data_IF_612621051329
#
_entry.id   IF_612621051329
#
_cell.length_a   1.000
_cell.length_b   1.000
_cell.length_c   1.000
_cell.angle_alpha   90.00
_cell.angle_beta   90.00
_cell.angle_gamma   90.00
#
_symmetry.space_group_name_H-M   'P 1'
#
loop_
_entity.id
_entity.type
_entity.pdbx_description
1 polymer ?
#
# COMPACT_ATOMS: atom_id res chain seq x y z
N UNK A 1 -24.08 8.52 -16.06
CA UNK A 1 -23.51 9.89 -15.61
C UNK A 1 -23.56 10.38 -13.69
N UNK A 2 -22.49 9.94 -12.86
CA UNK A 2 -22.50 9.75 -12.19
C UNK A 2 -21.88 10.96 -11.85
N UNK A 3 -22.23 12.11 -10.91
CA UNK A 3 -21.08 13.03 -10.19
C UNK A 3 -20.53 12.47 -8.87
N UNK A 4 -20.53 11.77 -8.46
CA UNK A 4 -19.22 11.22 -7.73
C UNK A 4 -18.24 10.79 -8.17
N UNK A 5 -16.96 11.92 -7.98
CA UNK A 5 -15.81 11.30 -7.68
C UNK A 5 -15.62 9.69 -7.53
N UNK A 6 -14.64 9.39 -7.95
CA UNK A 6 -14.43 7.13 -7.99
C UNK A 6 -13.90 7.77 -6.42
N UNK A 7 -13.20 8.43 -5.97
CA UNK A 7 -12.34 8.33 -4.76
C UNK A 7 -12.94 8.54 -3.68
N UNK A 8 -14.41 9.64 -3.59
CA UNK A 8 -15.29 9.82 -2.86
C UNK A 8 -16.12 8.33 -2.16
N UNK A 9 -16.57 7.45 -3.64
CA UNK A 9 -17.26 6.08 -3.24
C UNK A 9 -16.18 5.20 -2.64
N UNK A 10 -14.65 4.78 -2.74
CA UNK A 10 -13.60 4.85 -2.28
C UNK A 10 -13.32 4.74 -0.92
N UNK A 11 -13.60 5.75 -0.18
CA UNK A 11 -13.90 6.41 0.63
C UNK A 11 -14.99 6.04 1.93
N UNK A 12 -16.37 6.16 0.92
CA UNK A 12 -17.17 5.68 1.55
C UNK A 12 -17.26 4.42 1.78
N UNK A 13 -17.04 3.45 0.93
CA UNK A 13 -17.05 1.66 1.13
C UNK A 13 -15.95 1.28 1.92
N UNK A 14 -14.50 2.31 2.02
CA UNK A 14 -13.87 2.31 3.02
C UNK A 14 -14.14 2.22 4.35
N UNK A 15 -14.77 2.87 5.19
CA UNK A 15 -15.90 3.40 6.29
C UNK A 15 -17.14 3.02 6.20
N UNK A 16 -17.41 2.10 5.78
CA UNK A 16 -18.92 1.41 5.92
C UNK A 16 -18.82 0.96 7.07
N UNK A 17 -18.04 -0.09 7.52
CA UNK A 17 -17.56 -0.76 8.10
C UNK A 17 -17.76 -0.48 9.67
N UNK A 18 -17.53 0.93 9.96
CA UNK A 18 -17.08 1.86 11.00
C UNK A 18 -18.66 2.62 10.77
N UNK A 19 -19.28 2.93 10.00
CA UNK A 19 -20.23 3.86 10.12
C UNK A 19 -21.44 2.78 10.27
N UNK A 20 -21.89 1.55 10.20
CA UNK A 20 -22.50 0.31 10.38
C UNK A 20 -22.19 0.10 11.88
N UNK A 21 -21.43 0.01 12.39
CA UNK A 21 -20.84 -0.21 13.78
C UNK A 21 -21.21 1.03 14.39
N UNK A 22 -21.22 2.43 13.88
CA UNK A 22 -21.75 2.99 14.85
C UNK A 22 -23.15 3.38 15.14
N UNK A 23 -23.46 2.91 13.97
CA UNK A 23 -25.31 3.34 13.89
C UNK A 23 -26.04 1.82 15.07
N UNK A 24 -24.91 0.94 15.00
CA UNK A 24 -25.14 -0.44 16.08
C UNK A 24 -24.99 0.25 17.33
N UNK A 25 -24.04 0.96 17.24
CA UNK A 25 -24.04 0.99 19.02
C UNK A 25 -24.63 2.51 19.49
N UNK A 26 -25.01 3.11 18.76
CA UNK A 26 -26.37 4.41 18.95
C UNK A 26 -27.89 3.57 19.25
N UNK A 27 -28.09 2.69 18.60
CA UNK A 27 -29.25 1.67 18.52
C UNK A 27 -28.68 0.93 20.24
N UNK A 28 -27.74 -0.02 20.27
CA UNK A 28 -27.51 -0.23 21.49
C UNK A 28 -27.46 0.48 23.07
N UNK A 29 -27.01 1.95 22.65
CA UNK A 29 -27.25 2.63 23.72
C UNK A 29 -28.68 3.35 24.06
N UNK A 30 -29.44 3.41 22.62
CA UNK A 30 -30.67 3.42 22.74
C UNK A 30 -31.75 2.57 23.58
N UNK A 31 -31.20 1.58 23.25
CA UNK A 31 -31.90 0.52 24.02
C UNK A 31 -31.75 0.49 25.18
N UNK A 32 -30.45 0.33 26.01
CA UNK A 32 -30.03 -0.10 27.58
C UNK A 32 -30.75 1.51 28.15
N UNK A 33 -31.47 2.16 27.51
CA UNK A 33 -32.32 3.31 28.61
C UNK A 33 -34.02 2.17 28.44
N UNK A 34 -34.17 1.70 27.88
CA UNK A 34 -35.49 0.91 27.93
C UNK A 34 -35.79 0.53 29.31
N UNK A 35 -36.84 0.13 29.51
CA UNK A 35 -37.64 -0.25 30.86
C UNK A 35 -37.40 -1.39 31.54
N UNK A 36 -37.14 -2.14 30.74
CA UNK A 36 -36.59 -3.94 31.13
C UNK A 36 -35.43 -4.36 31.14
N UNK A 37 -34.76 -5.34 32.07
CA UNK A 37 -33.44 -5.70 31.99
C UNK A 37 -33.41 -6.38 30.87
N UNK A 38 -33.74 -7.33 29.83
CA UNK A 38 -33.89 -7.39 28.99
C UNK A 38 -33.39 -6.26 27.54
N UNK A 39 -33.75 -5.09 28.02
CA UNK A 39 -33.19 -4.08 27.21
C UNK A 39 -31.74 -3.45 27.54
N UNK A 40 -31.28 -3.96 28.81
CA UNK A 40 -29.91 -3.98 29.26
C UNK A 40 -29.31 -5.00 28.47
N UNK A 41 -29.50 -6.23 28.33
CA UNK A 41 -28.54 -7.00 28.17
C UNK A 41 -28.55 -7.13 26.45
N UNK A 42 -29.75 -7.18 26.13
CA UNK A 42 -29.44 -6.79 24.07
C UNK A 42 -28.79 -5.18 24.14
N UNK A 43 -29.13 -3.94 24.56
CA UNK A 43 -27.95 -3.12 24.63
C UNK A 43 -26.46 -3.14 24.40
N UNK A 44 -26.39 -3.66 25.43
CA UNK A 44 -24.87 -3.80 26.15
C UNK A 44 -24.08 -5.12 24.83
N UNK A 45 -24.81 -6.19 24.72
CA UNK A 45 -24.61 -6.66 23.00
C UNK A 45 -24.85 -6.68 21.94
N UNK A 46 -25.15 -5.44 21.40
CA UNK A 46 -25.48 -4.38 20.80
C UNK A 46 -24.19 -3.29 20.60
N UNK A 47 -23.69 -3.25 21.84
CA UNK A 47 -22.67 -2.45 21.66
C UNK A 47 -20.94 -3.02 22.05
N UNK A 48 -21.27 -4.08 22.00
CA UNK A 48 -20.20 -5.18 21.92
C UNK A 48 -19.75 -5.55 20.91
N UNK A 49 -20.90 -5.54 19.81
CA UNK A 49 -20.75 -6.50 18.40
C UNK A 49 -20.70 -5.31 17.56
N UNK A 50 -20.45 -3.87 18.12
CA UNK A 50 -20.56 -2.62 16.94
C UNK A 50 -19.18 -2.22 17.68
N UNK A 51 -19.10 -2.03 18.59
CA UNK A 51 -17.01 -1.56 18.86
C UNK A 51 -16.37 -2.92 18.26
N UNK A 52 -16.66 -4.25 18.58
CA UNK A 52 -15.68 -5.28 17.85
C UNK A 52 -15.67 -4.87 16.26
N UNK A 53 -16.49 -4.21 15.48
CA UNK A 53 -17.10 -4.28 13.61
C UNK A 53 -16.18 -2.80 13.48
N UNK A 54 -16.90 -1.91 14.42
CA UNK A 54 -15.62 -0.96 14.25
C UNK A 54 -14.00 -0.68 14.61
N UNK A 55 -14.00 -1.86 14.88
CA UNK A 55 -12.27 -1.89 15.49
C UNK A 55 -11.81 -2.96 14.70
N UNK A 56 -12.45 -3.92 13.82
CA UNK A 56 -12.04 -4.42 12.65
C UNK A 56 -11.99 -3.25 11.56
N UNK A 57 -13.00 -2.63 11.51
CA UNK A 57 -13.38 -1.54 10.39
C UNK A 57 -11.97 -0.55 10.21
N UNK A 58 -11.60 -0.28 11.80
CA UNK A 58 -10.35 0.93 11.92
C UNK A 58 -9.30 -0.08 11.39
N UNK A 59 -8.91 -1.54 11.98
CA UNK A 59 -7.76 -1.94 11.46
C UNK A 59 -7.38 -2.23 10.37
N UNK A 60 -8.77 -2.84 9.21
CA UNK A 60 -9.10 -2.79 7.37
C UNK A 60 -8.54 -1.58 7.25
N UNK A 61 -8.87 -0.48 7.61
CA UNK A 61 -8.70 1.02 6.90
C UNK A 61 -7.45 1.69 7.34
N UNK A 62 -6.50 1.27 8.19
CA UNK A 62 -5.44 1.54 8.52
C UNK A 62 -4.50 0.73 7.67
N UNK A 63 -4.78 -0.83 7.16
CA UNK A 63 -3.77 -1.62 6.51
C UNK A 63 -4.06 -1.27 5.50
N UNK A 64 -4.86 -1.28 4.26
CA UNK A 64 -5.59 -0.92 3.56
C UNK A 64 -4.84 0.68 3.00
N UNK A 65 -4.70 1.77 4.24
CA UNK A 65 -3.83 3.08 4.03
C UNK A 65 -2.25 2.86 3.91
N UNK A 66 -1.81 2.09 4.55
CA UNK A 66 -0.41 2.64 4.64
C UNK A 66 0.46 1.25 3.69
N UNK A 67 -0.34 -0.20 3.47
CA UNK A 67 0.51 -1.38 2.11
C UNK A 67 -0.59 -2.16 2.24
N UNK A 68 -0.70 -2.04 0.55
CA UNK A 68 -2.43 -2.83 0.02
C UNK A 68 -1.78 -3.07 -1.52
N UNK A 69 -0.60 -2.78 -1.99
CA UNK A 69 -0.58 -2.95 -3.40
C UNK A 69 -0.16 -4.75 -3.94
N UNK A 70 -0.46 -5.18 -4.66
CA UNK A 70 -0.31 -6.49 -4.90
C UNK A 70 1.35 -7.07 -4.45
N UNK A 71 1.31 -7.55 -3.49
CA UNK A 71 2.73 -8.70 -3.20
C UNK A 71 3.18 -8.02 -1.76
N UNK A 72 4.63 -8.23 -1.60
CA UNK A 72 5.39 -7.82 -0.16
C UNK A 72 6.84 -7.89 -0.48
N UNK A 73 7.28 -6.77 -0.43
CA UNK A 73 8.63 -6.44 -0.92
C UNK A 73 9.90 -6.43 0.38
N UNK A 74 10.62 -7.29 0.44
CA UNK A 74 12.01 -7.32 1.66
C UNK A 74 12.63 -6.68 0.77
N UNK A 75 13.94 -6.39 1.80
CA UNK A 75 14.76 -5.54 1.54
C UNK A 75 15.85 -6.05 2.54
N UNK A 76 16.79 -6.81 1.71
CA UNK A 76 18.25 -7.09 2.68
C UNK A 76 19.37 -6.00 2.03
N UNK A 77 20.35 -6.10 2.67
CA UNK A 77 21.78 -5.15 2.99
C UNK A 77 22.29 -5.17 1.31
N UNK A 78 22.32 -6.41 0.67
CA UNK A 78 22.37 -6.90 -0.84
C UNK A 78 21.50 -7.11 -1.97
N UNK A 79 20.26 -7.43 -1.42
CA UNK A 79 19.11 -8.01 -2.37
C UNK A 79 17.85 -7.25 -2.16
N UNK A 80 17.17 -6.84 -3.47
CA UNK A 80 15.61 -6.77 -3.27
C UNK A 80 14.88 -8.17 -3.79
N UNK A 81 14.18 -8.24 -3.01
CA UNK A 81 12.75 -9.34 -3.29
C UNK A 81 11.70 -9.25 -3.62
N UNK A 82 11.14 -9.58 -4.16
CA UNK A 82 9.32 -9.42 -4.05
C UNK A 82 8.84 -10.53 -4.38
N UNK A 83 8.11 -10.80 -3.44
CA UNK A 83 7.15 -11.84 -3.07
C UNK A 83 5.71 -11.49 -3.85
N UNK A 84 5.35 -11.13 -4.99
CA UNK A 84 3.60 -10.61 -5.38
C UNK A 84 3.34 -12.32 -5.84
N UNK A 85 2.08 -11.98 -6.08
CA UNK A 85 0.60 -13.29 -6.02
C UNK A 85 0.83 -14.17 -7.57
N UNK A 86 1.48 -13.51 -8.94
CA UNK A 86 1.36 -14.07 -9.38
C UNK A 86 2.91 -14.12 -10.05
N UNK A 87 3.63 -13.36 -9.87
CA UNK A 87 4.76 -12.97 -9.89
C UNK A 87 5.91 -12.74 -9.21
N UNK A 88 7.06 -13.21 -9.13
CA UNK A 88 7.75 -12.94 -7.88
C UNK A 88 9.26 -13.13 -8.32
N UNK A 89 10.35 -12.27 -7.63
CA UNK A 89 12.14 -12.48 -8.16
C UNK A 89 12.77 -11.92 -7.13
N UNK A 90 14.03 -11.65 -7.51
CA UNK A 90 15.16 -11.20 -6.40
C UNK A 90 15.87 -10.88 -7.41
N UNK A 91 16.64 -9.51 -7.25
CA UNK A 91 17.83 -8.76 -7.54
C UNK A 91 18.92 -8.54 -7.02
N UNK A 92 19.97 -8.66 -7.39
CA UNK A 92 20.85 -8.44 -6.20
C UNK A 92 20.93 -6.78 -6.42
N UNK A 93 21.11 -5.78 -5.28
CA UNK A 93 21.51 -4.53 -5.42
C UNK A 93 22.92 -4.10 -6.36
N UNK A 94 24.10 -5.29 -5.86
CA UNK A 94 25.76 -5.17 -7.28
C UNK A 94 25.02 -5.15 -8.93
N UNK A 95 24.35 -6.42 -8.89
CA UNK A 95 23.79 -6.67 -10.26
C UNK A 95 22.88 -5.46 -10.98
N UNK A 96 22.22 -5.02 -10.20
CA UNK A 96 20.92 -3.61 -10.88
C UNK A 96 21.86 -2.90 -11.60
N UNK A 97 21.43 -2.63 -12.70
CA UNK A 97 21.69 -1.97 -13.79
C UNK A 97 20.97 -0.65 -13.97
N UNK A 98 19.56 -0.63 -14.10
CA UNK A 98 18.50 0.25 -14.06
C UNK A 98 17.38 0.39 -13.12
N UNK A 99 17.03 1.61 -13.18
CA UNK A 99 15.17 1.14 -12.53
C UNK A 99 14.86 2.13 -12.82
N UNK A 100 13.41 1.85 -13.45
CA UNK A 100 12.29 2.70 -14.19
C UNK A 100 11.23 2.44 -13.78
N UNK A 101 10.67 3.41 -13.62
CA UNK A 101 9.28 3.18 -13.54
C UNK A 101 8.52 3.16 -15.05
N UNK A 102 7.18 1.74 -14.95
CA UNK A 102 6.33 1.85 -16.23
C UNK A 102 5.01 1.83 -15.72
N UNK A 103 3.89 2.07 -16.81
CA UNK A 103 2.72 2.39 -16.49
C UNK A 103 2.36 0.76 -16.31
N UNK A 104 0.94 0.24 -15.46
CA UNK A 104 0.31 1.46 -15.11
C UNK A 104 0.58 2.14 -13.40
N UNK A 105 2.06 2.50 -13.53
CA UNK A 105 2.99 2.47 -11.74
C UNK A 105 3.32 1.34 -11.51
N UNK A 106 4.57 0.70 -11.64
CA UNK A 106 5.05 -0.41 -11.22
C UNK A 106 6.56 0.03 -11.58
N UNK A 107 7.56 -0.30 -10.47
CA UNK A 107 8.84 -0.27 -10.77
C UNK A 107 9.56 -1.25 -11.18
N UNK A 108 10.28 -0.89 -12.48
CA UNK A 108 11.24 -2.38 -12.84
C UNK A 108 12.66 -1.87 -12.91
N UNK A 109 13.12 -3.18 -12.00
CA UNK A 109 14.70 -2.95 -12.01
C UNK A 109 15.46 -4.13 -12.77
N UNK A 110 16.49 -3.12 -13.85
CA UNK A 110 16.82 -4.70 -14.67
C UNK A 110 18.39 -4.98 -14.25
N UNK A 111 18.61 -6.10 -14.29
CA UNK A 111 20.04 -6.17 -14.02
C UNK A 111 20.79 -6.38 -15.11
N UNK A 112 22.32 -6.39 -15.08
CA UNK A 112 23.28 -6.21 -16.72
C UNK A 112 23.35 -7.21 -17.58
N UNK A 113 22.30 -8.66 -17.56
CA UNK A 113 21.91 -9.45 -18.10
C UNK A 113 21.03 -9.69 -18.87
N UNK A 114 19.54 -8.30 -18.49
CA UNK A 114 18.69 -8.25 -19.01
C UNK A 114 17.61 -8.44 -18.71
N UNK A 115 17.34 -9.38 -17.06
CA UNK A 115 16.15 -10.26 -16.84
C UNK A 115 16.10 -8.59 -15.91
N UNK A 116 14.71 -8.60 -15.82
CA UNK A 116 13.63 -7.29 -14.93
C UNK A 116 12.63 -8.12 -13.62
N UNK A 117 12.78 -7.22 -12.54
CA UNK A 117 11.40 -7.92 -11.68
C UNK A 117 10.78 -6.49 -11.14
N UNK A 118 9.84 -6.57 -11.71
CA UNK A 118 8.44 -5.53 -11.65
C UNK A 118 7.92 -5.43 -10.40
N UNK A 119 7.80 -4.48 -9.67
CA UNK A 119 7.41 -4.37 -8.36
C UNK A 119 6.23 -3.49 -8.46
N UNK A 120 5.35 -3.47 -8.09
CA UNK A 120 4.44 -2.77 -7.98
C UNK A 120 5.03 -1.09 -6.82
N UNK A 121 4.37 0.16 -7.20
CA UNK A 121 4.95 0.82 -6.33
C UNK A 121 4.00 1.03 -4.91
N UNK A 122 2.85 0.46 -5.15
CA UNK A 122 1.93 0.00 -3.59
C UNK A 122 2.59 -1.22 -2.83
N UNK A 123 3.29 -1.99 -3.20
CA UNK A 123 3.38 -3.22 -2.75
C UNK A 123 3.90 -2.59 -1.51
N UNK A 124 3.47 -3.62 -0.26
CA UNK A 124 3.81 -4.18 1.23
C UNK A 124 5.15 -3.66 1.23
N UNK A 125 5.96 -2.93 1.84
CA UNK A 125 7.46 -2.74 2.38
C UNK A 125 8.12 -1.97 1.44
N UNK A 126 7.47 -1.20 -0.12
CA UNK A 126 7.97 -0.27 -0.56
C UNK A 126 8.76 0.90 -0.11
N UNK A 127 8.75 1.14 0.79
CA UNK A 127 9.46 2.06 1.78
C UNK A 127 10.70 2.29 2.09
N UNK A 128 11.03 0.61 2.10
CA UNK A 128 12.56 0.27 2.17
C UNK A 128 13.04 0.13 0.35
N UNK A 129 12.01 -0.03 -0.31
CA UNK A 129 13.18 0.57 -1.76
C UNK A 129 13.75 1.93 -1.58
N UNK A 130 13.29 2.60 -1.26
CA UNK A 130 13.32 3.89 -1.17
C UNK A 130 15.03 4.19 -0.15
N UNK A 131 14.90 3.74 0.44
CA UNK A 131 16.29 3.62 1.30
C UNK A 131 17.59 2.95 0.28
N UNK A 132 17.38 1.52 -0.19
CA UNK A 132 18.17 1.06 -0.75
C UNK A 132 18.26 1.44 -2.40
N UNK A 133 17.33 2.19 -2.80
CA UNK A 133 18.06 3.03 -4.02
C UNK A 133 18.81 4.39 -3.37
N UNK A 134 18.26 4.98 -2.34
CA UNK A 134 18.62 6.42 -2.09
C UNK A 134 20.53 6.14 -1.73
N UNK A 135 20.94 4.61 -1.46
CA UNK A 135 21.86 4.48 -1.48
C UNK A 135 23.07 4.40 -2.65
N UNK A 136 22.32 4.10 -3.71
CA UNK A 136 22.88 4.61 -5.18
C UNK A 136 23.71 5.11 -5.13
N UNK A 137 24.93 5.15 -5.97
CA UNK A 137 25.26 6.27 -6.03
C UNK A 137 25.13 7.20 -7.73
N UNK A 138 24.67 8.47 -7.60
CA UNK A 138 24.59 9.29 -8.59
C UNK A 138 22.61 9.14 -8.87
N UNK A 139 22.02 9.15 -7.65
CA UNK A 139 20.64 8.84 -7.90
C UNK A 139 19.71 10.18 -7.86
N UNK A 140 18.80 10.66 -8.09
CA UNK A 140 18.21 11.84 -7.68
C UNK A 140 17.18 11.35 -6.61
N UNK A 141 17.34 12.14 -5.22
CA UNK A 141 16.08 11.98 -4.15
C UNK A 141 14.55 12.31 -4.70
N UNK A 142 14.80 13.85 -5.55
CA UNK A 142 13.63 14.06 -6.27
C UNK A 142 12.86 13.56 -6.96
N UNK A 143 13.97 12.60 -8.74
CA UNK A 143 13.34 12.42 -9.20
C UNK A 143 12.87 10.81 -8.77
N UNK A 144 13.64 10.22 -7.88
CA UNK A 144 12.77 9.30 -6.85
C UNK A 144 11.77 9.58 -6.15
N UNK A 145 11.23 10.60 -5.47
CA UNK A 145 10.00 11.28 -4.93
C UNK A 145 9.01 11.47 -6.15
N UNK A 146 9.12 11.45 -7.07
CA UNK A 146 8.37 12.08 -8.92
C UNK A 146 7.85 10.62 -8.96
N UNK A 147 9.12 9.30 -8.90
CA UNK A 147 8.66 8.22 -9.81
C UNK A 147 7.45 7.60 -8.40
N UNK A 148 7.68 7.53 -7.63
CA UNK A 148 6.65 6.91 -5.92
C UNK A 148 5.28 8.16 -6.26
N UNK A 149 5.39 9.40 -6.69
CA UNK A 149 3.88 10.10 -7.00
C UNK A 149 3.07 10.14 -7.77
N UNK A 150 4.27 10.43 -9.13
CA UNK A 150 3.28 10.43 -10.65
C UNK A 150 3.04 9.64 -11.59
N UNK A 151 2.19 9.02 -11.60
CA UNK A 151 1.68 7.80 -12.90
C UNK A 151 2.87 7.87 -14.19
N UNK A 152 3.44 7.48 -14.23
CA UNK A 152 3.89 7.30 -15.90
C UNK A 152 3.28 6.86 -16.87
N UNK A 153 2.87 7.64 -18.26
CA UNK A 153 2.27 7.61 -19.43
C UNK A 153 2.90 6.52 -19.73
N UNK A 154 4.93 6.65 -20.09
CA UNK A 154 5.19 5.71 -20.64
C UNK A 154 6.67 5.52 -19.61
N UNK A 155 7.49 4.21 -20.31
CA UNK A 155 8.43 4.11 -19.38
C UNK A 155 9.40 4.99 -18.95
N UNK A 156 10.03 5.38 -17.63
CA UNK A 156 10.61 6.84 -17.16
C UNK A 156 11.62 6.12 -16.72
N UNK A 157 12.78 6.01 -16.95
CA UNK A 157 14.42 5.77 -16.48
C UNK A 157 14.24 6.38 -14.92
N UNK A 158 14.77 6.38 -13.68
CA UNK A 158 15.21 7.07 -13.07
C UNK A 158 16.15 6.79 -12.75
N UNK A 159 17.62 6.12 -12.95
CA UNK A 159 18.29 5.87 -12.29
C UNK A 159 19.21 4.66 -14.05
N UNK A 160 20.21 5.16 -13.69
CA UNK A 160 20.67 3.74 -14.74
C UNK A 160 22.49 3.91 -14.01
N UNK A 161 22.99 2.52 -13.47
CA UNK A 161 24.46 2.73 -13.53
C UNK A 161 25.37 3.05 -13.73
N UNK A 162 26.66 3.88 -13.26
CA UNK A 162 27.39 4.89 -13.86
C UNK A 162 28.48 4.20 -14.89
N UNK A 163 28.48 4.10 -16.03
CA UNK A 163 29.44 3.12 -16.92
C UNK A 163 30.73 3.41 -16.69
N UNK A 164 31.49 3.33 -16.12
CA UNK A 164 33.19 3.28 -15.79
C UNK A 164 33.20 3.28 -17.08
N UNK A 165 33.48 4.85 -17.51
CA UNK A 165 34.64 4.94 -18.60
C UNK A 165 35.87 5.12 -18.43
N UNK A 166 36.57 3.81 -18.48
CA UNK A 166 37.88 3.63 -18.67
C UNK A 166 38.36 4.63 -20.07
N UNK A 167 39.20 5.47 -19.43
CA UNK A 167 40.28 6.49 -20.23
C UNK A 167 41.32 6.03 -20.36
#
# INVERSE_FOLDING_TARGET
>A
MSFIRPDAQATLVRWREFLIGMGLDIAGLVTVFGPTRANLIFGVLMMVLGSAMMFVGLQRARFRANGGGAGVVDVDERQISYFGPTAGGSVALEDLARIAVVPPHVWELSDGQGRSLEIPVDAEGGEALFDAFSALPGISASRLADATRVRPVSRTTVWEKPHRRLS
#
